data_IF_676565072291
#
_entry.id   IF_676565072291
#
_cell.length_a   1.000
_cell.length_b   1.000
_cell.length_c   1.000
_cell.angle_alpha   90.00
_cell.angle_beta   90.00
_cell.angle_gamma   90.00
#
_symmetry.space_group_name_H-M   'P 1'
#
loop_
_entity.id
_entity.type
_entity.pdbx_description
1 polymer ?
#
# COMPACT_ATOMS: atom_id res chain seq x y z
N UNK A 1 -4.93 16.80 29.00
CA UNK A 1 -5.34 17.67 27.94
C UNK A 1 -3.98 16.65 27.24
N UNK A 2 -4.75 15.88 26.31
CA UNK A 2 -3.03 15.02 25.16
C UNK A 2 -3.45 16.98 24.18
N UNK A 3 -1.87 16.74 24.02
CA UNK A 3 -1.82 17.91 23.00
C UNK A 3 -1.65 17.30 21.83
N UNK A 4 -2.91 17.82 20.57
CA UNK A 4 -3.20 16.94 19.46
C UNK A 4 -1.58 17.56 18.83
N UNK A 5 -1.06 16.55 18.75
CA UNK A 5 0.14 16.53 17.84
C UNK A 5 -0.16 17.09 16.15
N UNK A 6 -0.02 18.46 15.98
CA UNK A 6 -0.19 19.24 14.91
C UNK A 6 0.04 17.97 13.48
N UNK A 7 -0.85 18.36 12.32
CA UNK A 7 -1.09 17.09 11.12
C UNK A 7 0.39 17.25 10.72
N UNK A 8 1.34 18.55 10.40
CA UNK A 8 2.28 17.96 9.84
C UNK A 8 3.23 17.62 10.87
N UNK A 9 3.33 17.61 11.98
CA UNK A 9 4.45 16.98 12.64
C UNK A 9 4.35 15.39 12.70
N UNK A 10 2.71 14.69 12.61
CA UNK A 10 2.31 13.09 12.40
C UNK A 10 2.78 12.88 11.01
N UNK A 11 2.80 13.60 9.90
CA UNK A 11 3.38 13.23 8.56
C UNK A 11 4.17 12.35 8.64
N UNK A 12 5.16 13.54 9.22
CA UNK A 12 6.43 13.56 9.28
C UNK A 12 6.84 12.18 10.23
N UNK A 13 6.15 11.94 11.51
CA UNK A 13 6.68 10.91 11.79
C UNK A 13 6.01 9.32 11.48
N UNK A 14 4.61 9.59 10.51
CA UNK A 14 4.20 8.70 9.68
C UNK A 14 5.25 8.18 8.42
N UNK A 15 5.70 9.12 7.70
CA UNK A 15 7.24 9.20 6.61
C UNK A 15 8.28 8.49 7.10
N UNK A 16 9.07 8.80 8.28
CA UNK A 16 9.48 8.29 9.18
C UNK A 16 9.84 7.04 9.65
N UNK A 17 8.76 6.73 10.02
CA UNK A 17 8.44 4.94 10.14
C UNK A 17 8.69 4.52 9.07
N UNK A 18 7.67 4.68 8.05
CA UNK A 18 7.61 4.38 6.69
C UNK A 18 9.28 3.85 6.23
N UNK A 19 9.86 4.88 6.24
CA UNK A 19 11.54 4.66 5.75
C UNK A 19 12.41 4.88 6.80
N UNK A 20 12.18 3.92 7.91
CA UNK A 20 12.74 3.52 8.94
C UNK A 20 12.64 2.11 8.72
N UNK A 21 11.72 1.63 8.32
CA UNK A 21 11.58 0.22 8.21
C UNK A 21 11.51 -0.42 6.65
N UNK A 22 11.58 0.63 5.63
CA UNK A 22 12.36 0.32 4.06
C UNK A 22 14.33 0.04 4.73
N UNK A 23 14.75 1.13 5.29
CA UNK A 23 15.92 0.35 6.01
C UNK A 23 16.90 -0.46 6.55
N UNK A 24 15.31 -1.04 6.85
CA UNK A 24 15.58 -2.13 7.76
C UNK A 24 16.26 -3.56 7.17
N UNK A 25 15.61 -3.81 6.08
CA UNK A 25 16.29 -4.75 4.78
C UNK A 25 17.30 -4.88 4.49
N UNK A 26 17.42 -2.98 4.25
CA UNK A 26 19.29 -3.08 3.90
C UNK A 26 20.10 -3.35 5.26
N UNK A 27 19.98 -2.65 6.18
CA UNK A 27 20.40 -2.92 7.62
C UNK A 27 20.86 -3.78 7.71
N UNK A 28 19.64 -4.63 7.83
CA UNK A 28 19.72 -6.74 8.20
C UNK A 28 20.81 -7.47 7.11
N UNK A 29 20.78 -6.98 5.90
CA UNK A 29 21.87 -7.09 5.26
C UNK A 29 23.08 -6.96 5.05
N UNK A 30 23.43 -5.55 5.21
CA UNK A 30 24.68 -5.13 5.62
C UNK A 30 25.31 -6.19 7.08
N UNK A 31 24.61 -6.24 7.91
CA UNK A 31 24.79 -7.08 8.96
C UNK A 31 25.08 -8.94 8.56
N UNK A 32 24.64 -8.92 7.38
CA UNK A 32 24.78 -10.41 7.20
C UNK A 32 23.97 -11.00 7.71
N UNK A 33 22.87 -10.76 8.22
CA UNK A 33 21.58 -11.40 8.49
C UNK A 33 20.78 -11.72 7.09
N UNK A 34 20.82 -13.10 7.27
CA UNK A 34 19.83 -13.89 5.88
C UNK A 34 18.88 -14.79 6.76
N UNK A 35 18.02 -15.32 5.70
CA UNK A 35 17.45 -16.71 6.36
C UNK A 35 16.49 -16.11 6.97
N UNK A 36 15.68 -16.99 7.79
CA UNK A 36 14.56 -16.82 8.72
C UNK A 36 14.77 -16.16 9.75
N UNK A 37 15.73 -15.40 10.35
CA UNK A 37 16.37 -14.62 11.14
C UNK A 37 15.85 -12.89 10.55
N UNK A 38 16.27 -13.12 9.22
CA UNK A 38 16.35 -11.43 8.03
C UNK A 38 14.63 -11.73 8.39
N UNK A 39 13.72 -12.50 7.42
CA UNK A 39 12.37 -12.73 7.75
C UNK A 39 11.53 -12.50 8.27
N UNK A 40 11.80 -12.73 9.68
CA UNK A 40 11.26 -12.61 10.95
C UNK A 40 11.45 -10.92 11.33
N UNK A 41 12.72 -10.49 11.09
CA UNK A 41 12.53 -9.46 11.55
C UNK A 41 11.77 -8.01 11.33
N UNK A 42 11.77 -8.55 9.61
CA UNK A 42 10.83 -7.66 8.46
C UNK A 42 9.11 -8.05 9.10
N UNK A 43 8.88 -9.14 9.27
CA UNK A 43 7.63 -9.11 9.49
C UNK A 43 7.09 -8.95 10.79
N UNK A 44 8.16 -8.97 11.84
CA UNK A 44 7.98 -7.93 13.12
C UNK A 44 8.14 -6.64 13.01
N UNK A 45 8.98 -6.30 12.56
CA UNK A 45 9.20 -4.62 12.09
C UNK A 45 7.76 -4.03 11.09
N UNK A 46 7.83 -4.53 10.18
CA UNK A 46 6.06 -4.57 9.42
C UNK A 46 4.72 -4.24 10.65
N UNK A 47 4.67 -5.13 11.49
CA UNK A 47 3.90 -5.40 12.29
C UNK A 47 3.48 -4.14 12.73
N UNK A 48 4.73 -3.97 13.59
CA UNK A 48 5.21 -2.74 14.31
C UNK A 48 5.00 -1.00 13.90
N UNK A 49 5.18 -1.29 12.33
CA UNK A 49 5.57 -0.04 12.12
C UNK A 49 3.66 0.21 11.45
N UNK A 50 3.32 -0.40 10.88
CA UNK A 50 1.58 -0.62 10.47
C UNK A 50 0.72 -0.38 11.46
N UNK A 51 1.34 -0.99 12.34
CA UNK A 51 0.45 -0.55 14.24
C UNK A 51 0.85 1.41 14.71
N UNK A 52 2.34 0.97 14.39
CA UNK A 52 2.45 2.94 14.46
C UNK A 52 2.01 4.06 13.73
N UNK A 53 1.60 3.63 12.34
CA UNK A 53 1.13 4.16 11.25
C UNK A 53 -0.58 4.17 11.51
N UNK A 54 -1.00 3.28 12.17
CA UNK A 54 -2.59 3.03 12.36
C UNK A 54 -2.77 4.26 13.42
N UNK A 55 -1.76 4.45 14.52
CA UNK A 55 -2.02 4.64 15.85
C UNK A 55 -1.70 6.08 15.25
N UNK A 56 -0.93 6.57 14.42
CA UNK A 56 -0.76 8.19 14.24
C UNK A 56 -1.67 8.68 13.13
N UNK A 57 -2.18 8.26 12.37
CA UNK A 57 -3.25 8.32 11.49
C UNK A 57 -4.71 8.54 12.69
N UNK A 58 -4.81 8.07 13.50
CA UNK A 58 -5.46 7.98 14.99
C UNK A 58 -5.65 9.33 15.23
N UNK A 59 -3.91 9.34 15.82
CA UNK A 59 -4.18 10.73 16.66
C UNK A 59 -4.14 11.97 15.92
N UNK A 60 -3.48 12.14 14.40
CA UNK A 60 -4.23 13.67 14.10
C UNK A 60 -5.27 13.70 13.21
N UNK A 61 -6.38 12.82 13.49
CA UNK A 61 -7.88 12.58 13.52
C UNK A 61 -7.72 12.71 11.50
N UNK A 62 -8.89 12.99 10.91
CA UNK A 62 -9.76 12.92 9.53
C UNK A 62 -8.64 14.57 9.07
N UNK A 63 -8.76 13.89 7.58
CA UNK A 63 -7.90 15.14 6.81
C UNK A 63 -9.17 15.18 5.90
N UNK A 64 -8.83 16.81 5.04
CA UNK A 64 -10.17 17.23 4.32
C UNK A 64 -10.60 16.39 3.04
N UNK A 65 -9.97 14.92 3.03
CA UNK A 65 -11.02 13.76 2.11
C UNK A 65 -11.79 12.91 2.92
N UNK A 66 -11.51 12.71 4.56
CA UNK A 66 -12.25 11.90 5.40
C UNK A 66 -12.74 12.48 6.25
N UNK A 67 -14.08 11.71 6.07
CA UNK A 67 -15.31 11.52 6.64
C UNK A 67 -15.45 10.73 7.68
N UNK A 68 -16.79 10.70 8.60
CA UNK A 68 -17.20 9.90 9.12
C UNK A 68 -18.56 8.84 8.20
N UNK A 69 -18.17 7.55 8.32
CA UNK A 69 -18.70 6.12 6.92
C UNK A 69 -19.32 5.44 8.48
N UNK A 70 -20.28 4.87 7.54
CA UNK A 70 -21.13 3.99 8.16
C UNK A 70 -20.50 2.48 7.60
N UNK A 71 -20.50 1.06 8.50
CA UNK A 71 -19.91 0.36 7.99
C UNK A 71 -20.44 -0.44 6.85
N UNK A 72 -21.93 -0.14 6.40
CA UNK A 72 -22.39 -0.78 5.01
C UNK A 72 -21.79 0.28 4.06
N UNK A 73 -21.33 1.23 4.18
CA UNK A 73 -21.21 2.43 3.20
C UNK A 73 -19.60 1.72 2.93
N UNK A 74 -18.46 1.41 4.45
CA UNK A 74 -17.20 1.13 4.19
C UNK A 74 -17.10 -0.33 3.03
N UNK A 75 -17.92 -1.16 3.80
CA UNK A 75 -17.85 -2.65 2.90
C UNK A 75 -18.42 -2.58 1.72
N UNK A 76 -19.63 -1.81 1.10
CA UNK A 76 -19.78 -1.69 -0.27
C UNK A 76 -18.41 -1.39 -1.10
N UNK A 77 -18.00 -0.30 -0.50
CA UNK A 77 -16.55 0.23 -0.84
C UNK A 77 -15.32 -0.35 -1.30
N UNK A 78 -15.39 -1.59 -0.22
CA UNK A 78 -14.08 -2.18 -0.28
C UNK A 78 -14.39 -3.08 -1.25
N UNK A 79 -15.69 -3.83 -1.42
CA UNK A 79 -16.24 -4.63 -2.48
C UNK A 79 -15.73 -4.24 -4.08
N UNK A 80 -16.45 -2.92 -3.80
CA UNK A 80 -16.00 -2.36 -5.55
C UNK A 80 -14.57 -2.36 -5.68
N UNK A 81 -13.73 -1.44 -4.69
CA UNK A 81 -12.35 -1.44 -4.87
C UNK A 81 -11.54 -2.62 -4.84
N UNK A 82 -11.75 -4.00 -4.34
CA UNK A 82 -11.16 -4.93 -4.70
C UNK A 82 -11.75 -5.39 -6.05
N UNK A 83 -12.77 -5.57 -6.12
CA UNK A 83 -13.32 -6.02 -7.57
C UNK A 83 -12.33 -5.13 -8.96
N UNK A 84 -12.75 -4.20 -8.64
CA UNK A 84 -12.40 -3.10 -9.60
C UNK A 84 -10.89 -3.35 -9.75
N UNK A 85 -9.99 -3.49 -8.49
CA UNK A 85 -8.62 -3.47 -8.73
C UNK A 85 -8.28 -5.01 -9.32
N UNK A 86 -8.84 -6.03 -8.88
CA UNK A 86 -8.68 -7.24 -9.49
C UNK A 86 -9.14 -7.25 -11.16
N UNK A 87 -10.06 -6.72 -11.65
CA UNK A 87 -10.50 -6.30 -12.97
C UNK A 87 -9.55 -5.59 -13.72
N UNK A 88 -8.97 -4.62 -13.20
CA UNK A 88 -7.80 -3.51 -13.65
C UNK A 88 -6.17 -4.15 -14.06
N UNK A 89 -6.43 -4.81 -12.71
CA UNK A 89 -4.42 -6.17 -12.57
C UNK A 89 -5.00 -6.79 -14.10
N UNK A 90 -5.79 -7.51 -14.22
CA UNK A 90 -5.71 -8.60 -15.43
C UNK A 90 -6.30 -7.62 -16.66
N UNK A 91 -7.20 -6.73 -16.71
CA UNK A 91 -6.97 -5.69 -18.29
C UNK A 91 -5.74 -5.14 -18.60
N UNK A 92 -5.38 -4.45 -17.38
CA UNK A 92 -3.55 -3.46 -17.89
C UNK A 92 -3.06 -4.71 -18.06
N UNK A 93 -3.04 -5.63 -17.37
CA UNK A 93 -1.61 -6.82 -17.24
C UNK A 93 -2.06 -7.42 -18.47
N UNK A 94 -3.13 -7.87 -19.22
CA UNK A 94 -3.08 -7.82 -20.65
C UNK A 94 -2.41 -6.87 -21.80
N UNK A 95 -2.89 -5.84 -21.54
CA UNK A 95 -2.48 -4.96 -22.50
C UNK A 95 -0.99 -4.66 -22.31
N UNK A 96 -0.69 -4.45 -21.32
CA UNK A 96 1.23 -4.38 -20.60
C UNK A 96 1.32 -5.99 -21.61
N UNK A 97 1.07 -6.64 -21.69
CA UNK A 97 1.79 -7.93 -21.92
C UNK A 97 1.67 -8.02 -23.45
N UNK A 98 0.82 -7.63 -24.19
CA UNK A 98 0.18 -6.94 -25.72
C UNK A 98 1.43 -6.06 -26.31
N UNK A 99 1.30 -5.16 -25.73
CA UNK A 99 2.22 -4.02 -25.91
C UNK A 99 3.81 -3.87 -25.62
N UNK A 100 4.33 -4.60 -24.46
CA UNK A 100 5.61 -4.63 -24.41
C UNK A 100 6.04 -5.98 -24.12
N UNK A 101 5.52 -7.19 -24.28
CA UNK A 101 5.77 -8.25 -24.23
C UNK A 101 6.39 -8.93 -22.90
N UNK A 102 5.67 -8.25 -22.10
CA UNK A 102 5.64 -8.04 -20.39
C UNK A 102 5.69 -9.67 -19.51
N UNK A 103 6.77 -10.10 -19.35
CA UNK A 103 6.68 -11.56 -18.66
C UNK A 103 5.52 -11.31 -17.25
N UNK A 104 5.64 -11.94 -16.87
CA UNK A 104 4.72 -12.39 -14.85
C UNK A 104 5.71 -11.36 -14.32
N UNK A 105 5.16 -10.53 -13.29
CA UNK A 105 5.73 -9.79 -12.59
C UNK A 105 6.77 -10.47 -11.68
N UNK A 106 7.49 -9.30 -11.63
CA UNK A 106 9.22 -10.15 -11.11
C UNK A 106 9.12 -9.72 -9.70
N UNK A 107 8.23 -8.75 -8.94
CA UNK A 107 7.91 -8.50 -7.80
C UNK A 107 6.61 -9.64 -7.34
N UNK A 108 5.98 -10.19 -8.04
CA UNK A 108 5.04 -10.80 -7.41
C UNK A 108 5.25 -12.28 -7.13
N UNK A 109 6.09 -12.75 -8.11
CA UNK A 109 7.02 -14.11 -8.35
C UNK A 109 8.34 -13.54 -6.77
N UNK A 110 8.76 -12.82 -6.86
CA UNK A 110 9.65 -13.27 -5.69
C UNK A 110 9.42 -13.04 -4.29
N UNK A 111 8.00 -12.23 -4.28
CA UNK A 111 6.99 -12.11 -2.84
C UNK A 111 6.54 -13.84 -2.71
N UNK A 112 6.30 -14.61 -3.86
CA UNK A 112 5.49 -15.72 -3.97
C UNK A 112 6.93 -16.56 -3.33
N UNK A 113 7.92 -16.40 -4.02
CA UNK A 113 8.99 -17.28 -3.86
C UNK A 113 9.36 -17.24 -1.78
N UNK A 114 9.16 -16.24 -1.66
CA UNK A 114 9.72 -15.75 -0.23
C UNK A 114 8.60 -16.22 0.51
N UNK A 115 7.52 -16.42 0.39
CA UNK A 115 6.51 -16.63 1.44
C UNK A 115 6.35 -18.47 1.57
N UNK A 116 6.37 -18.68 0.23
CA UNK A 116 6.44 -20.33 0.31
C UNK A 116 7.94 -20.77 0.98
N UNK A 117 8.90 -19.95 1.08
CA UNK A 117 9.69 -20.21 2.25
C UNK A 117 9.94 -19.97 3.31
N UNK A 118 9.37 -18.70 3.70
CA UNK A 118 8.60 -18.36 4.91
C UNK A 118 7.35 -17.84 5.12
N UNK A 119 6.78 -19.01 5.38
CA UNK A 119 5.27 -18.66 5.53
C UNK A 119 4.73 -17.71 6.00
N UNK A 120 5.19 -17.43 7.45
CA UNK A 120 4.97 -15.92 8.17
C UNK A 120 4.70 -14.92 7.27
N UNK A 121 5.68 -15.28 6.32
CA UNK A 121 6.26 -13.58 6.09
C UNK A 121 5.11 -12.88 5.00
N UNK A 122 3.67 -13.77 4.79
CA UNK A 122 2.64 -13.33 4.32
C UNK A 122 2.02 -12.39 5.05
N UNK A 123 2.08 -11.78 6.47
CA UNK A 123 1.54 -10.98 7.39
C UNK A 123 2.39 -9.55 6.50
N UNK A 124 3.46 -9.64 6.23
CA UNK A 124 3.97 -8.39 5.69
C UNK A 124 3.50 -8.24 4.25
N UNK A 125 3.61 -9.02 3.24
CA UNK A 125 3.13 -8.98 2.02
C UNK A 125 1.43 -8.61 1.78
N UNK A 126 0.68 -9.38 2.73
CA UNK A 126 -0.72 -9.00 2.57
C UNK A 126 -1.31 -7.99 3.40
N UNK A 127 -0.98 -7.45 4.44
CA UNK A 127 -1.37 -6.91 5.67
C UNK A 127 -0.77 -5.77 5.48
N UNK A 128 0.47 -5.76 5.96
CA UNK A 128 1.26 -4.96 6.70
C UNK A 128 1.75 -3.91 5.83
N UNK A 129 2.42 -4.24 4.51
CA UNK A 129 2.82 -3.42 3.16
C UNK A 129 1.39 -2.65 2.95
N UNK A 130 0.15 -3.47 2.15
CA UNK A 130 -0.92 -2.54 1.91
C UNK A 130 -1.14 -1.02 2.73
N UNK A 131 -1.24 -1.88 4.04
CA UNK A 131 -1.29 -0.92 5.15
C UNK A 131 -0.89 0.36 5.12
N UNK A 132 0.52 0.16 4.84
CA UNK A 132 1.39 1.26 5.03
C UNK A 132 1.43 1.65 3.73
N UNK A 133 1.49 1.79 2.80
CA UNK A 133 1.36 2.06 1.42
C UNK A 133 0.40 3.01 1.07
N UNK A 134 -0.98 2.60 1.69
CA UNK A 134 -2.21 3.48 1.85
C UNK A 134 -1.92 4.37 2.51
N UNK A 135 -1.26 4.63 3.86
CA UNK A 135 -1.42 5.29 4.68
C UNK A 135 -0.14 6.38 3.72
N UNK A 136 1.11 6.00 3.35
CA UNK A 136 1.98 6.66 2.49
C UNK A 136 1.29 7.66 1.49
N UNK A 137 1.07 6.91 0.64
CA UNK A 137 0.54 7.17 -1.09
C UNK A 137 -0.78 7.68 -1.00
N UNK A 138 -1.64 7.61 -0.09
CA UNK A 138 -2.78 8.38 -0.58
C UNK A 138 -3.57 9.38 0.87
N UNK A 139 -2.77 8.89 1.96
CA UNK A 139 -2.88 10.11 3.27
C UNK A 139 -2.11 11.24 2.88
N UNK A 140 -0.73 10.41 3.30
CA UNK A 140 0.62 11.72 3.28
C UNK A 140 0.53 12.25 1.43
N UNK A 141 0.71 11.43 0.84
CA UNK A 141 1.14 12.13 -0.89
C UNK A 141 -0.49 12.83 -1.25
N UNK A 142 -0.96 12.30 -1.81
CA UNK A 142 -2.05 12.48 -2.75
C UNK A 142 -2.72 13.44 -1.79
N UNK A 143 -3.44 13.38 -0.53
CA UNK A 143 -4.10 14.19 -0.21
C UNK A 143 -3.17 15.45 0.11
N UNK A 144 -2.15 15.31 0.43
CA UNK A 144 -1.13 17.16 0.73
C UNK A 144 -1.63 17.52 -0.67
N UNK A 145 -0.78 16.37 -1.80
CA UNK A 145 -1.03 17.71 -3.23
C UNK A 145 -2.27 18.29 -3.98
N UNK A 146 -3.48 17.80 -3.07
CA UNK A 146 -4.69 17.92 -3.47
C UNK A 146 -5.06 19.56 -3.62
N UNK A 147 -4.86 20.10 -2.19
CA UNK A 147 -4.53 21.86 -2.58
C UNK A 147 -3.61 22.20 -2.88
N UNK A 148 -2.51 22.48 -3.19
CA UNK A 148 -1.52 22.64 -4.25
C UNK A 148 -1.78 22.50 -5.18
N UNK A 149 -2.49 21.69 -6.12
CA UNK A 149 -2.32 20.94 -7.22
C UNK A 149 -4.06 20.99 -7.65
N UNK A 150 -4.66 20.14 -8.15
CA UNK A 150 -5.90 19.65 -8.11
C UNK A 150 -5.80 17.66 -8.02
N UNK A 151 -7.38 17.51 -7.45
CA UNK A 151 -7.00 15.90 -7.36
C UNK A 151 -6.67 14.96 -8.44
N UNK A 152 -6.94 15.60 -9.50
CA UNK A 152 -6.01 14.60 -10.53
C UNK A 152 -4.48 15.18 -11.31
N UNK A 153 -4.18 15.70 -10.66
CA UNK A 153 -2.36 15.79 -10.56
C UNK A 153 -2.33 15.44 -9.48
N UNK A 154 -2.67 15.32 -8.30
CA UNK A 154 -2.57 14.73 -7.25
C UNK A 154 -2.33 13.44 -7.05
N UNK A 155 -3.30 12.41 -7.90
CA UNK A 155 -3.82 11.35 -7.78
C UNK A 155 -2.47 10.95 -9.28
N UNK A 156 -2.39 11.88 -9.94
CA UNK A 156 -1.13 11.26 -11.05
C UNK A 156 0.31 10.91 -10.72
N UNK A 157 0.68 12.17 -9.75
CA UNK A 157 1.84 12.26 -9.03
C UNK A 157 1.97 10.92 -7.99
N UNK A 158 0.85 10.89 -7.15
CA UNK A 158 1.15 9.89 -6.16
C UNK A 158 1.03 7.87 -6.75
N UNK A 159 0.08 8.07 -8.00
CA UNK A 159 0.37 6.82 -8.77
C UNK A 159 1.51 6.80 -9.46
N UNK A 160 2.29 7.37 -9.75
CA UNK A 160 3.72 7.56 -10.33
C UNK A 160 4.67 6.66 -9.39
N UNK A 161 4.44 7.65 -8.16
CA UNK A 161 5.49 7.42 -6.70
C UNK A 161 5.10 5.88 -6.42
N UNK A 162 3.87 5.47 -6.55
CA UNK A 162 3.43 3.91 -5.99
C UNK A 162 4.50 3.21 -6.96
N UNK A 163 4.46 3.19 -8.36
CA UNK A 163 4.21 2.25 -9.46
C UNK A 163 6.46 2.57 -9.29
N UNK A 164 6.86 3.71 -8.92
CA UNK A 164 8.06 3.53 -8.80
C UNK A 164 8.85 2.86 -7.78
N UNK A 165 7.87 2.87 -6.79
CA UNK A 165 8.49 1.91 -5.20
C UNK A 165 8.32 0.67 -5.91
N UNK A 166 7.70 0.12 -6.77
CA UNK A 166 7.54 -1.15 -6.93
C UNK A 166 8.82 -2.20 -7.71
N UNK A 167 9.61 -1.16 -8.22
CA UNK A 167 10.49 -1.53 -9.30
C UNK A 167 10.37 -2.50 -10.29
N UNK A 168 9.29 -2.71 -10.54
CA UNK A 168 8.61 -3.59 -11.25
C UNK A 168 8.17 -3.39 -12.52
N UNK A 169 8.48 -4.29 -14.25
CA UNK A 169 8.82 -4.09 -15.31
C UNK A 169 7.00 -3.92 -15.66
N UNK A 170 6.30 -4.36 -14.68
CA UNK A 170 4.33 -4.35 -14.83
C UNK A 170 4.17 -2.54 -14.45
N UNK A 171 4.91 -1.66 -14.70
CA UNK A 171 4.96 -0.50 -14.19
C UNK A 171 3.59 0.16 -14.32
N UNK A 172 3.58 -0.03 -15.66
CA UNK A 172 1.74 0.36 -16.13
C UNK A 172 0.42 -0.23 -14.87
N UNK A 173 0.80 -1.26 -14.78
CA UNK A 173 -0.12 -1.64 -13.69
C UNK A 173 -0.43 -1.51 -12.38
N UNK A 174 1.29 -0.97 -12.04
CA UNK A 174 1.14 -0.20 -10.65
C UNK A 174 0.84 1.36 -10.49
N UNK A 175 0.61 1.87 -11.58
CA UNK A 175 0.28 3.17 -12.39
C UNK A 175 -0.96 3.02 -12.33
N UNK A 176 -2.35 2.00 -13.07
CA UNK A 176 -3.35 2.07 -12.67
C UNK A 176 -3.89 1.82 -11.16
N UNK A 177 -3.13 0.55 -10.39
CA UNK A 177 -3.86 0.43 -9.18
C UNK A 177 -3.24 2.02 -8.51
N UNK A 178 -2.27 2.52 -8.67
CA UNK A 178 -2.15 3.91 -7.85
C UNK A 178 -3.22 4.48 -7.98
N UNK A 179 -3.31 4.82 -9.43
CA UNK A 179 -5.04 5.39 -9.63
C UNK A 179 -6.07 5.60 -8.90
N UNK A 180 -6.31 3.57 -8.85
CA UNK A 180 -7.40 3.41 -8.67
C UNK A 180 -7.84 3.37 -7.26
N UNK A 181 -6.64 3.48 -6.45
CA UNK A 181 -6.92 3.67 -4.97
C UNK A 181 -6.75 4.71 -4.37
N UNK A 182 -6.17 5.66 -5.08
CA UNK A 182 -6.89 6.95 -4.91
C UNK A 182 -8.08 7.60 -5.36
N UNK A 183 -8.53 6.66 -5.88
CA UNK A 183 -10.13 6.81 -6.33
C UNK A 183 -10.80 6.47 -5.05
N UNK A 184 -10.80 5.25 -4.62
CA UNK A 184 -11.75 4.73 -3.76
C UNK A 184 -11.30 5.27 -2.65
N UNK A 185 -10.00 5.67 -2.64
CA UNK A 185 -9.78 6.34 -0.91
C UNK A 185 -11.10 8.12 -0.89
N UNK A 186 -10.74 8.69 -2.50
CA UNK A 186 -11.80 9.97 -2.24
C UNK A 186 -13.25 9.23 -2.10
N UNK A 187 -13.91 8.34 -2.96
CA UNK A 187 -15.13 7.41 -3.08
C UNK A 187 -15.55 7.43 -1.76
N UNK A 188 -14.81 6.76 -0.83
CA UNK A 188 -15.25 5.93 0.35
C UNK A 188 -15.12 6.78 1.64
N UNK A 189 -14.25 8.17 1.32
CA UNK A 189 -13.86 9.06 2.25
C UNK A 189 -13.29 8.26 3.38
N UNK A 190 -12.71 7.19 3.43
CA UNK A 190 -11.88 6.68 4.64
C UNK A 190 -10.44 5.66 4.02
N UNK A 191 -9.64 5.60 4.67
CA UNK A 191 -8.32 5.62 4.29
C UNK A 191 -7.95 3.83 4.56
N UNK A 192 -9.07 3.67 5.45
CA UNK A 192 -9.00 2.07 6.00
C UNK A 192 -9.84 0.85 5.04
N UNK A 193 -11.16 1.99 4.23
CA UNK A 193 -11.65 1.03 3.11
C UNK A 193 -10.37 0.83 1.73
N UNK A 194 -9.78 1.33 1.28
CA UNK A 194 -8.47 2.06 0.57
C UNK A 194 -7.25 0.77 1.06
N UNK A 195 -7.31 0.83 2.20
CA UNK A 195 -6.45 -0.09 2.89
C UNK A 195 -6.86 -1.84 2.52
N UNK A 196 -7.88 -1.84 3.25
CA UNK A 196 -8.36 -3.30 3.36
C UNK A 196 -9.18 -3.87 1.54
N UNK A 197 -9.52 -3.18 0.87
CA UNK A 197 -9.40 -2.76 -0.58
C UNK A 197 -8.24 -3.58 -1.34
N UNK A 198 -7.10 -3.40 -1.14
CA UNK A 198 -5.29 -3.36 -1.31
C UNK A 198 -5.49 -4.76 -0.68
N UNK A 199 -5.64 -5.39 0.59
CA UNK A 199 -5.28 -6.50 1.11
C UNK A 199 -6.25 -7.84 0.75
N UNK A 200 -7.53 -7.17 0.85
CA UNK A 200 -8.20 -8.50 -0.45
C UNK A 200 -7.67 -8.79 -1.80
N UNK A 201 -7.32 -7.25 -2.47
CA UNK A 201 -7.24 -7.77 -3.54
C UNK A 201 -5.32 -9.02 -3.52
N UNK A 202 -4.56 -8.34 -2.64
CA UNK A 202 -3.10 -8.70 -2.35
C UNK A 202 -3.66 -10.50 -2.44
N UNK A 203 -4.66 -10.92 -1.27
CA UNK A 203 -4.73 -11.91 -0.98
C UNK A 203 -5.56 -12.91 -1.95
N UNK A 204 -6.28 -12.28 -2.69
CA UNK A 204 -6.64 -13.02 -3.93
C UNK A 204 -5.88 -13.11 -5.05
N UNK A 205 -4.70 -11.73 -5.24
CA UNK A 205 -3.59 -12.41 -6.25
C UNK A 205 -3.04 -13.39 -5.67
N UNK A 206 -2.40 -13.17 -4.77
CA UNK A 206 -1.38 -14.47 -4.38
C UNK A 206 -1.96 -15.54 -4.12
N UNK A 207 -3.06 -16.09 -3.49
CA UNK A 207 -3.91 -17.38 -3.76
C UNK A 207 -3.74 -17.74 -5.12
N UNK A 208 -4.44 -17.18 -5.83
CA UNK A 208 -4.50 -17.60 -6.95
C UNK A 208 -3.06 -17.66 -7.93
N UNK A 209 -1.77 -17.21 -6.99
CA UNK A 209 -0.48 -17.19 -7.57
C UNK A 209 0.07 -18.81 -6.98
N UNK A 210 -0.18 -19.00 -6.38
CA UNK A 210 -0.32 -19.98 -5.29
C UNK A 210 -0.65 -21.59 -5.67
N UNK A 211 -2.31 -21.91 -6.02
CA UNK A 211 -2.77 -22.69 -6.76
C UNK A 211 -2.23 -23.17 -8.29
#
# INVERSE_FOLDING_TARGET
>A
MEEIMSYQKNQFFTLLTYIVLLSLGTILSLLKITGSPYFIALTIGSIVAAGLMIYLVKLSGPNDLEEKTTLNHDLQWIIVGTVGAIALQYLIGFADQLIFHSTSSANTMSLLLMVKAYPYYFIYVMIAAPIMEEIIFRRVFFANLVKPTNIYIAAIISAFLFAFMHQDTRFLVYVAMGLWFSFIYTKSENIYVSAGSHIVMNAFVLTMAIM
#
